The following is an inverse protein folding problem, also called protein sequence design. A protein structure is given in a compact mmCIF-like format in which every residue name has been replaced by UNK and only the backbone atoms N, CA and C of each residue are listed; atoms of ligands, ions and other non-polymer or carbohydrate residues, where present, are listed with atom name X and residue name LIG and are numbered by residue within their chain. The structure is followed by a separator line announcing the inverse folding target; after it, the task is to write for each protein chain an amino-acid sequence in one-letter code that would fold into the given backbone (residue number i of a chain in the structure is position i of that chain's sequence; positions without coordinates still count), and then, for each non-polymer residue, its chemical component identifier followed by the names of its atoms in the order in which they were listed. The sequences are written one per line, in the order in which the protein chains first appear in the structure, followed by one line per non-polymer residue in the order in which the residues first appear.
data_IF_153258716067
#
_entry.id   IF_153258716067
#
_cell.length_a   1.000
_cell.length_b   1.000
_cell.length_c   1.000
_cell.angle_alpha   90.00
_cell.angle_beta   90.00
_cell.angle_gamma   90.00
#
_symmetry.space_group_name_H-M   'P 1'
#
loop_
_entity.id
_entity.type
_entity.pdbx_description
1 polymer ?
#
# COMPACT_ATOMS: atom_id res chain seq x y z
N UNK A 1 33.38 13.56 60.28
CA UNK A 1 34.12 13.13 58.67
C UNK A 1 33.00 13.56 57.83
N UNK A 2 33.48 14.91 56.70
CA UNK A 2 34.02 14.77 55.94
C UNK A 2 34.50 13.51 55.27
N UNK A 3 33.86 13.74 53.78
CA UNK A 3 34.41 14.78 52.73
C UNK A 3 33.63 13.77 51.29
N UNK A 4 33.13 14.48 50.15
CA UNK A 4 33.53 14.48 48.84
C UNK A 4 32.09 14.37 48.28
N UNK A 5 31.02 15.63 47.53
CA UNK A 5 31.10 16.80 46.52
C UNK A 5 31.57 16.56 45.29
N UNK A 6 30.65 16.40 44.40
CA UNK A 6 30.80 16.29 43.06
C UNK A 6 29.29 17.21 42.21
N UNK A 7 29.49 18.02 41.69
CA UNK A 7 28.15 18.82 41.53
C UNK A 7 28.45 18.52 39.72
N UNK A 8 27.92 18.62 38.69
CA UNK A 8 28.24 18.89 37.57
C UNK A 8 26.43 19.11 36.99
N UNK A 9 26.09 20.53 36.61
CA UNK A 9 25.02 20.67 35.93
C UNK A 9 25.36 20.07 34.92
N UNK A 10 24.20 19.34 34.29
CA UNK A 10 23.83 19.73 33.18
C UNK A 10 22.64 20.32 32.86
N UNK A 11 22.86 21.31 31.59
CA UNK A 11 22.37 22.43 31.37
C UNK A 11 21.08 21.93 29.93
N UNK A 12 19.90 22.46 30.11
CA UNK A 12 18.78 22.71 28.89
C UNK A 12 20.18 22.97 27.54
N UNK A 13 19.97 21.37 27.02
CA UNK A 13 20.14 22.04 25.15
C UNK A 13 18.91 21.00 24.83
N UNK A 14 18.03 22.21 23.84
CA UNK A 14 17.30 21.59 23.38
C UNK A 14 18.30 21.28 22.08
N UNK A 15 18.65 19.97 21.98
CA UNK A 15 18.71 19.78 20.72
C UNK A 15 17.32 18.91 19.74
N UNK A 16 16.50 19.96 19.45
CA UNK A 16 15.57 19.45 18.47
C UNK A 16 16.68 18.39 17.12
N UNK A 17 16.51 17.44 17.08
CA UNK A 17 17.24 16.40 16.46
C UNK A 17 16.33 16.44 15.27
N UNK A 18 16.50 18.02 13.85
CA UNK A 18 15.98 17.40 12.58
C UNK A 18 16.54 16.15 11.97
N UNK A 19 15.51 15.36 12.37
CA UNK A 19 15.86 14.19 11.87
C UNK A 19 15.74 14.41 10.24
N UNK A 20 16.79 14.31 9.63
CA UNK A 20 16.91 15.01 7.65
C UNK A 20 15.40 13.66 7.74
N UNK A 21 14.73 14.52 7.27
CA UNK A 21 13.09 13.22 6.03
C UNK A 21 14.46 13.51 5.06
N UNK A 22 14.78 12.10 4.56
CA UNK A 22 14.62 11.63 3.25
C UNK A 22 13.67 11.91 2.61
N UNK A 23 13.69 13.33 1.70
CA UNK A 23 12.69 13.64 1.09
C UNK A 23 12.18 12.36 0.00
N UNK A 24 11.45 11.92 -0.13
CA UNK A 24 11.16 10.63 -1.39
C UNK A 24 11.30 11.69 -2.91
N UNK A 25 11.89 12.68 -2.99
CA UNK A 25 12.02 13.71 -3.72
C UNK A 25 13.24 12.91 -5.36
N UNK A 26 13.17 12.03 -5.58
CA UNK A 26 13.80 11.49 -6.48
C UNK A 26 13.46 9.92 -7.37
N UNK A 27 11.87 9.84 -6.38
CA UNK A 27 10.75 9.08 -7.37
C UNK A 27 10.17 9.55 -8.80
N UNK A 28 10.41 11.07 -8.76
CA UNK A 28 9.46 11.17 -10.19
C UNK A 28 10.76 12.05 -10.82
N UNK A 29 11.52 11.72 -11.99
CA UNK A 29 11.78 11.96 -12.89
C UNK A 29 10.46 12.63 -14.45
N UNK A 30 10.54 13.93 -14.28
CA UNK A 30 9.72 14.32 -14.95
C UNK A 30 10.67 16.13 -14.93
N UNK A 31 11.73 16.52 -14.97
CA UNK A 31 12.39 16.89 -15.41
C UNK A 31 11.71 17.95 -16.65
N UNK A 32 11.14 19.06 -16.87
CA UNK A 32 11.23 20.35 -17.82
C UNK A 32 9.56 20.38 -18.42
N UNK A 33 9.26 21.30 -17.59
CA UNK A 33 8.49 22.15 -18.97
C UNK A 33 9.10 22.62 -20.36
N UNK A 34 8.29 22.40 -21.28
CA UNK A 34 8.53 23.11 -22.67
C UNK A 34 6.99 23.03 -23.38
N UNK A 35 6.26 24.46 -23.06
CA UNK A 35 5.41 24.44 -24.33
C UNK A 35 5.68 24.72 -25.49
N UNK A 36 5.04 23.99 -26.13
CA UNK A 36 5.49 24.30 -27.99
C UNK A 36 3.91 23.66 -28.62
N UNK A 37 3.52 24.61 -29.08
CA UNK A 37 2.34 24.67 -30.13
C UNK A 37 2.42 24.92 -31.68
N UNK A 38 1.62 23.76 -32.40
CA UNK A 38 1.07 23.87 -33.64
C UNK A 38 1.58 22.89 -34.37
N UNK A 39 0.64 22.16 -35.66
CA UNK A 39 1.07 21.87 -36.61
C UNK A 39 0.01 20.53 -37.28
N UNK A 40 -1.07 21.02 -37.89
CA UNK A 40 -2.13 19.76 -38.56
C UNK A 40 -1.20 19.13 -39.79
N UNK A 41 -2.20 17.69 -39.98
CA UNK A 41 -2.31 17.04 -40.85
C UNK A 41 -1.12 16.13 -41.60
N UNK A 42 -1.70 15.10 -42.16
CA UNK A 42 -1.38 14.19 -43.09
C UNK A 42 -1.50 12.74 -43.23
N UNK A 43 -1.96 11.78 -44.20
CA UNK A 43 -2.48 10.91 -44.74
C UNK A 43 -1.12 9.84 -44.88
N UNK A 44 -1.01 8.47 -44.92
CA UNK A 44 -0.46 7.20 -45.28
C UNK A 44 -0.14 6.08 -44.58
N UNK A 45 -1.36 5.28 -44.74
CA UNK A 45 -0.41 3.58 -44.91
C UNK A 45 -0.21 3.40 -46.55
N UNK A 46 0.64 2.25 -46.99
CA UNK A 46 -0.02 0.65 -46.59
C UNK A 46 1.22 -0.09 -46.56
N UNK A 47 0.90 -1.01 -45.78
CA UNK A 47 1.38 -2.69 -46.52
C UNK A 47 1.93 -3.93 -45.99
N UNK A 48 1.53 -4.43 -45.63
CA UNK A 48 1.25 -6.12 -45.50
C UNK A 48 1.97 -6.89 -43.94
N UNK A 49 1.53 -7.83 -43.77
CA UNK A 49 0.95 -9.17 -44.12
C UNK A 49 0.95 -10.67 -43.77
N UNK A 50 -0.19 -11.61 -43.31
CA UNK A 50 0.14 -12.85 -43.08
C UNK A 50 -0.64 -13.26 -41.92
N UNK A 51 -1.65 -13.83 -42.08
CA UNK A 51 -2.63 -15.47 -42.16
C UNK A 51 -3.12 -15.75 -40.96
N UNK A 52 -4.02 -16.30 -40.86
CA UNK A 52 -4.39 -17.36 -40.01
C UNK A 52 -6.08 -17.28 -39.23
N UNK A 53 -7.09 -16.89 -39.63
CA UNK A 53 -7.82 -18.09 -39.74
C UNK A 53 -8.92 -18.54 -38.80
N UNK A 54 -10.15 -17.81 -39.03
CA UNK A 54 -11.17 -19.15 -38.46
C UNK A 54 -12.01 -18.84 -37.32
N UNK A 55 -13.21 -18.31 -36.88
CA UNK A 55 -14.50 -19.10 -36.32
C UNK A 55 -15.50 -17.74 -35.80
N UNK A 56 -16.49 -17.71 -36.77
CA UNK A 56 -17.78 -16.96 -36.19
C UNK A 56 -18.39 -17.38 -35.52
N UNK A 57 -19.28 -15.97 -35.13
CA UNK A 57 -20.49 -16.05 -34.01
C UNK A 57 -20.72 -14.52 -33.19
N UNK A 58 -21.68 -14.15 -34.20
CA UNK A 58 -22.78 -13.12 -34.50
C UNK A 58 -23.60 -13.20 -33.27
N UNK A 59 -23.81 -12.10 -31.96
CA UNK A 59 -24.68 -12.46 -30.94
C UNK A 59 -24.71 -11.08 -30.14
N UNK A 60 -25.61 -10.59 -30.11
CA UNK A 60 -26.10 -9.93 -28.60
C UNK A 60 -25.12 -8.85 -27.99
N UNK A 61 -25.15 -7.41 -28.04
CA UNK A 61 -24.69 -6.33 -27.14
C UNK A 61 -25.90 -7.15 -25.73
N UNK A 62 -24.37 -7.39 -25.01
CA UNK A 62 -24.80 -6.71 -23.40
C UNK A 62 -23.58 -5.98 -23.20
N UNK A 63 -23.73 -4.67 -22.98
CA UNK A 63 -23.19 -3.88 -21.93
C UNK A 63 -22.75 -4.78 -20.93
N UNK A 64 -21.54 -5.25 -20.58
CA UNK A 64 -20.70 -5.82 -19.80
C UNK A 64 -20.44 -4.54 -19.02
N UNK A 65 -21.00 -4.71 -17.54
CA UNK A 65 -20.80 -3.64 -16.13
C UNK A 65 -19.30 -3.71 -15.85
N UNK A 66 -17.91 -2.98 -16.39
CA UNK A 66 -17.15 -2.72 -16.71
C UNK A 66 -16.03 -3.52 -15.84
N UNK A 67 -15.60 -4.20 -16.87
CA UNK A 67 -14.15 -5.01 -16.17
C UNK A 67 -13.56 -4.56 -15.75
N UNK A 68 -12.80 -4.60 -14.54
CA UNK A 68 -11.75 -3.87 -14.10
C UNK A 68 -10.22 -4.57 -14.46
N UNK A 69 -9.53 -4.11 -14.22
CA UNK A 69 -8.33 -4.81 -14.30
C UNK A 69 -7.82 -5.68 -13.27
N UNK A 70 -7.63 -6.64 -14.06
CA UNK A 70 -6.98 -8.11 -13.05
C UNK A 70 -5.76 -7.25 -12.35
N UNK A 71 -6.16 -7.60 -10.90
CA UNK A 71 -5.00 -7.03 -10.24
C UNK A 71 -3.97 -8.18 -9.90
N UNK A 72 -2.89 -8.00 -9.04
CA UNK A 72 -1.70 -9.24 -9.23
C UNK A 72 -1.71 -10.46 -8.45
N UNK A 73 -3.05 -10.48 -7.83
CA UNK A 73 -2.72 -11.82 -7.02
C UNK A 73 -3.59 -13.20 -7.63
N UNK A 74 -3.06 -13.79 -8.09
CA UNK A 74 -3.87 -15.21 -8.63
C UNK A 74 -3.97 -16.05 -7.60
N UNK A 75 -5.14 -16.61 -7.23
CA UNK A 75 -5.45 -17.96 -6.32
C UNK A 75 -5.27 -19.08 -6.80
N UNK A 76 -5.22 -19.30 -8.42
CA UNK A 76 -5.28 -20.79 -8.81
C UNK A 76 -6.35 -20.84 -9.37
N UNK A 77 -7.60 -19.91 -8.59
CA UNK A 77 -9.29 -20.68 -8.68
C UNK A 77 -10.15 -19.63 -9.31
N UNK A 78 -9.93 -18.93 -9.93
CA UNK A 78 -10.58 -17.97 -10.54
C UNK A 78 -11.21 -17.19 -10.09
N UNK A 79 -10.64 -17.06 -8.64
CA UNK A 79 -11.90 -15.41 -7.84
C UNK A 79 -10.57 -14.22 -7.86
N UNK A 80 -9.89 -14.21 -8.52
CA UNK A 80 -8.97 -13.06 -8.71
C UNK A 80 -10.11 -11.83 -8.41
N UNK A 81 -9.27 -10.70 -7.80
CA UNK A 81 -9.80 -9.70 -7.64
C UNK A 81 -9.37 -8.41 -8.87
N UNK A 82 -11.02 -7.82 -9.23
CA UNK A 82 -10.54 -7.01 -9.95
C UNK A 82 -10.07 -5.52 -9.55
N UNK A 83 -9.27 -4.44 -10.07
CA UNK A 83 -9.06 -3.16 -10.06
C UNK A 83 -10.04 -2.32 -10.30
N UNK A 84 -11.05 -1.18 -9.64
CA UNK A 84 -11.69 -0.54 -10.13
C UNK A 84 -11.47 0.06 -11.72
N UNK A 85 -12.00 0.44 -12.94
CA UNK A 85 -11.80 1.23 -13.88
C UNK A 85 -10.51 2.59 -13.97
N UNK A 86 -9.73 2.41 -14.33
CA UNK A 86 -8.96 3.51 -14.46
C UNK A 86 -7.91 3.46 -13.20
N UNK A 87 -7.53 2.30 -12.37
CA UNK A 87 -6.57 2.03 -11.53
C UNK A 87 -5.94 0.72 -11.73
N UNK A 88 -4.68 0.83 -11.85
CA UNK A 88 -3.54 0.01 -12.12
C UNK A 88 -2.63 -0.25 -10.81
N UNK A 89 -1.79 -1.51 -10.31
CA UNK A 89 -0.93 -1.66 -9.77
C UNK A 89 0.24 -0.72 -10.26
N UNK A 90 1.09 0.08 -9.34
CA UNK A 90 2.86 0.47 -9.89
C UNK A 90 3.64 -0.77 -10.07
N UNK A 91 4.30 -1.05 -11.59
CA UNK A 91 4.82 -1.93 -12.09
C UNK A 91 6.06 -2.09 -11.10
N UNK A 92 6.56 -0.55 -10.04
CA UNK A 92 7.96 -1.06 -9.86
C UNK A 92 7.76 -1.14 -8.38
N UNK A 93 6.02 -1.54 -7.95
CA UNK A 93 5.86 -1.92 -6.50
C UNK A 93 6.31 -3.21 -6.34
N UNK A 94 6.48 -4.37 -7.44
CA UNK A 94 7.17 -5.49 -6.68
C UNK A 94 8.53 -5.67 -7.07
N UNK A 95 9.30 -4.58 -7.60
CA UNK A 95 10.59 -4.34 -7.64
C UNK A 95 11.22 -3.67 -6.23
N UNK A 96 10.49 -2.49 -5.93
CA UNK A 96 11.19 -2.12 -4.60
C UNK A 96 10.24 -1.61 -3.90
N UNK A 97 9.08 -2.64 -3.46
CA UNK A 97 8.46 -2.30 -2.58
C UNK A 97 7.54 -1.62 -1.81
N UNK A 98 7.06 -1.16 -1.00
CA UNK A 98 6.18 0.00 -0.95
C UNK A 98 5.99 0.52 0.93
N UNK A 99 6.37 -0.09 1.90
CA UNK A 99 6.56 0.25 3.36
C UNK A 99 7.89 0.35 3.37
N UNK A 100 8.75 1.36 4.92
CA UNK A 100 9.78 1.46 4.77
C UNK A 100 9.61 1.33 6.51
N UNK A 101 11.01 0.07 7.08
CA UNK A 101 10.64 0.32 8.82
C UNK A 101 11.13 1.28 9.50
N UNK A 102 10.85 1.18 10.54
CA UNK A 102 10.85 1.82 11.60
C UNK A 102 12.34 2.55 12.12
N UNK A 103 12.94 3.43 12.98
CA UNK A 103 14.03 3.14 13.11
C UNK A 103 14.44 2.49 13.88
N UNK A 104 15.80 1.95 14.05
CA UNK A 104 16.71 0.97 14.86
C UNK A 104 16.27 -0.81 13.91
N UNK A 105 16.19 -0.42 12.45
CA UNK A 105 15.84 -1.38 11.80
C UNK A 105 14.66 -1.92 12.08
N UNK A 106 13.29 -1.97 12.82
CA UNK A 106 12.12 -2.71 13.20
C UNK A 106 11.42 -2.75 12.30
N UNK A 107 10.37 -3.58 11.82
CA UNK A 107 9.27 -3.66 10.37
C UNK A 107 8.53 -2.93 11.47
N UNK A 108 8.26 -3.79 12.34
CA UNK A 108 7.21 -3.74 13.89
C UNK A 108 5.94 -3.80 13.25
N UNK A 109 5.29 -5.07 13.23
CA UNK A 109 4.41 -5.95 12.19
C UNK A 109 3.17 -5.49 13.18
N UNK A 110 3.55 -5.41 14.83
CA UNK A 110 2.50 -5.95 15.61
C UNK A 110 1.99 -4.01 16.33
N UNK A 111 2.80 -2.89 15.74
CA UNK A 111 2.33 -1.67 15.28
C UNK A 111 1.38 -1.19 14.42
N UNK A 112 0.10 -0.33 15.42
CA UNK A 112 -0.93 0.17 14.82
C UNK A 112 -0.50 0.97 13.49
N UNK A 113 -1.18 0.98 12.40
CA UNK A 113 -0.65 2.01 11.29
C UNK A 113 -1.40 3.38 11.62
N UNK A 114 -0.68 4.35 11.19
CA UNK A 114 -1.49 5.64 11.31
C UNK A 114 -2.57 5.67 9.85
N UNK A 115 -3.24 6.30 9.65
CA UNK A 115 -4.33 6.59 8.61
C UNK A 115 -3.44 7.73 7.19
N UNK A 116 -2.03 8.19 7.67
CA UNK A 116 -1.23 9.23 6.86
C UNK A 116 -0.10 7.75 6.15
N UNK A 117 0.12 6.57 7.22
CA UNK A 117 1.13 5.46 6.38
C UNK A 117 -0.07 5.13 5.87
N UNK A 118 -1.18 4.77 6.13
CA UNK A 118 -2.35 3.53 5.21
C UNK A 118 -1.98 4.45 3.52
N UNK A 119 -2.55 6.07 3.46
CA UNK A 119 -2.57 6.25 2.60
C UNK A 119 -1.29 7.06 1.69
N UNK A 120 -0.48 6.64 2.56
CA UNK A 120 1.29 6.42 1.32
C UNK A 120 1.64 5.41 1.23
N UNK A 121 0.98 4.03 1.98
CA UNK A 121 1.16 2.57 1.28
C UNK A 121 0.30 3.00 -0.39
N UNK A 122 -1.07 3.19 -0.29
CA UNK A 122 -2.00 3.17 -1.58
C UNK A 122 -1.51 3.94 -2.53
N UNK A 123 -0.73 5.35 -2.29
CA UNK A 123 -0.10 6.03 -3.24
C UNK A 123 0.95 5.28 -3.60
N UNK A 124 1.94 4.76 -2.75
CA UNK A 124 2.98 4.16 -3.72
C UNK A 124 2.69 2.55 -4.29
N UNK A 125 1.60 1.89 -4.01
CA UNK A 125 0.46 0.55 -4.68
C UNK A 125 0.26 0.64 -5.97
N UNK A 126 -0.75 2.16 -6.28
CA UNK A 126 -1.58 1.96 -7.02
C UNK A 126 -1.12 3.59 -8.05
N UNK A 127 -1.59 3.06 -9.17
CA UNK A 127 -1.40 4.49 -10.07
C UNK A 127 -3.31 4.54 -10.85
N UNK A 128 -3.27 6.20 -10.46
CA UNK A 128 -4.49 5.98 -10.87
C UNK A 128 -4.70 6.91 -12.27
N UNK A 129 -5.36 6.43 -12.74
CA UNK A 129 -5.68 7.43 -14.54
C UNK A 129 -5.98 8.64 -14.25
N UNK A 130 -5.36 9.43 -15.30
CA UNK A 130 -6.55 10.89 -15.11
C UNK A 130 -5.45 12.37 -14.81
N UNK A 131 -6.25 13.44 -14.96
CA UNK A 131 -5.26 14.36 -14.31
C UNK A 131 -5.07 14.81 -12.65
N UNK A 132 -3.96 15.25 -12.61
CA UNK A 132 -3.39 14.86 -11.42
C UNK A 132 -3.99 16.66 -11.03
N UNK A 133 -5.24 16.77 -10.77
CA UNK A 133 -6.01 17.81 -10.28
C UNK A 133 -6.17 17.58 -8.70
N UNK A 134 -6.04 18.80 -7.94
CA UNK A 134 -5.92 18.84 -6.37
C UNK A 134 -7.16 19.48 -6.03
N UNK A 135 -7.94 18.61 -6.03
CA UNK A 135 -9.66 19.18 -5.13
C UNK A 135 -9.70 19.34 -4.40
N UNK A 136 -9.19 18.36 -3.31
CA UNK A 136 -9.42 18.23 -2.36
C UNK A 136 -7.99 18.36 -1.46
N UNK A 137 -8.53 18.87 0.08
CA UNK A 137 -7.41 19.08 0.94
C UNK A 137 -7.79 19.44 2.70
N UNK A 138 -7.29 18.71 3.42
CA UNK A 138 -7.62 18.97 4.65
C UNK A 138 -6.75 19.56 5.77
N UNK A 139 -6.90 20.69 6.43
CA UNK A 139 -6.71 21.61 6.88
C UNK A 139 -5.43 21.35 8.50
N UNK A 140 -5.49 19.84 8.77
CA UNK A 140 -4.60 19.52 9.45
C UNK A 140 -3.59 18.15 9.04
N UNK A 141 -3.56 18.56 7.41
CA UNK A 141 -2.70 17.63 6.88
C UNK A 141 -1.70 18.74 6.16
N UNK A 142 -1.54 20.11 6.59
CA UNK A 142 -0.82 21.36 5.97
C UNK A 142 0.32 21.12 6.67
N UNK A 143 1.45 20.69 5.82
CA UNK A 143 3.19 20.44 6.40
C UNK A 143 3.28 19.33 6.89
N UNK A 144 2.39 18.57 6.80
CA UNK A 144 2.82 16.31 7.27
C UNK A 144 3.55 16.56 6.22
N UNK A 145 4.41 15.22 6.64
CA UNK A 145 5.09 14.72 5.49
C UNK A 145 4.03 13.83 4.81
N UNK A 146 2.77 13.53 5.10
CA UNK A 146 2.55 12.55 4.34
C UNK A 146 1.15 13.64 3.23
N UNK A 147 1.08 14.97 3.28
CA UNK A 147 0.03 15.67 2.79
C UNK A 147 -0.10 15.52 1.19
N UNK A 148 0.93 15.40 0.26
CA UNK A 148 0.65 14.97 -0.67
C UNK A 148 0.07 13.81 -1.43
N UNK A 149 0.41 12.89 -0.76
CA UNK A 149 -0.15 11.76 -1.01
C UNK A 149 -1.97 11.81 -0.43
N UNK A 150 -1.81 12.03 0.77
CA UNK A 150 -3.26 12.16 1.57
C UNK A 150 -4.19 13.22 0.46
N UNK A 151 -3.30 14.39 -0.13
CA UNK A 151 -4.59 15.44 -0.60
C UNK A 151 -4.67 14.74 -2.23
N UNK A 152 -3.76 14.40 -2.93
CA UNK A 152 -4.07 13.59 -4.32
C UNK A 152 -4.82 12.25 -4.07
N UNK A 153 -4.83 11.32 -2.88
CA UNK A 153 -6.07 10.24 -3.03
C UNK A 153 -7.52 10.34 -2.59
N UNK A 154 -7.31 11.98 -1.79
CA UNK A 154 -8.47 12.26 -1.86
C UNK A 154 -9.37 13.04 -2.54
N UNK A 155 -8.62 13.77 -3.76
CA UNK A 155 -8.86 14.25 -4.75
C UNK A 155 -9.52 12.85 -5.79
N UNK A 156 -8.96 12.02 -5.82
CA UNK A 156 -9.28 10.99 -6.53
C UNK A 156 -10.79 10.09 -5.53
N UNK A 157 -10.85 10.36 -4.36
CA UNK A 157 -12.10 10.13 -3.88
C UNK A 157 -11.42 8.52 -2.83
N UNK A 158 -10.66 7.84 -2.91
CA UNK A 158 -9.79 6.99 -2.74
C UNK A 158 -10.21 6.85 -1.04
N UNK A 159 -9.16 7.87 -0.07
CA UNK A 159 -9.10 8.36 0.81
C UNK A 159 -10.20 9.49 1.54
N UNK A 160 -10.94 8.99 2.57
CA UNK A 160 -11.36 10.37 3.07
C UNK A 160 -11.30 10.93 4.59
N UNK A 161 -11.45 11.89 4.85
CA UNK A 161 -11.35 12.34 6.34
C UNK A 161 -12.36 12.33 6.64
N UNK A 162 -11.71 12.14 8.36
CA UNK A 162 -13.00 12.00 9.79
C UNK A 162 -13.84 13.25 9.60
N UNK A 163 -13.58 14.22 8.89
CA UNK A 163 -14.82 15.25 8.52
C UNK A 163 -14.62 15.99 7.32
N UNK A 164 -15.44 17.24 6.70
CA UNK A 164 -15.02 17.61 5.44
C UNK A 164 -13.57 18.70 5.70
N UNK A 165 -13.21 18.75 6.73
CA UNK A 165 -11.76 19.63 6.96
C UNK A 165 -10.94 19.06 7.65
N UNK A 166 -10.84 18.08 7.88
CA UNK A 166 -9.76 16.54 8.97
C UNK A 166 -9.83 15.62 8.42
N UNK A 167 -8.73 15.29 8.55
CA UNK A 167 -8.13 13.47 8.02
C UNK A 167 -7.62 12.85 8.92
N UNK A 168 -6.74 13.94 10.32
CA UNK A 168 -6.34 12.91 11.02
C UNK A 168 -5.19 12.09 10.50
N UNK A 169 -3.90 12.85 10.36
CA UNK A 169 -2.24 12.19 10.11
C UNK A 169 -2.50 10.94 11.04
N UNK A 170 -2.01 11.26 11.88
CA UNK A 170 -1.59 10.36 12.95
C UNK A 170 -2.27 9.43 14.20
N UNK A 171 -3.36 10.21 13.88
CA UNK A 171 -4.41 8.87 14.54
C UNK A 171 -4.72 7.11 13.79
N UNK A 172 -4.46 6.34 14.57
CA UNK A 172 -4.48 5.77 14.59
C UNK A 172 -5.77 5.02 13.15
N UNK A 173 -5.45 3.72 12.44
CA UNK A 173 -6.34 3.74 11.61
C UNK A 173 -7.53 2.18 11.59
N UNK A 174 -8.74 2.54 12.02
CA UNK A 174 -9.22 0.64 12.13
C UNK A 174 -9.18 -0.02 10.42
N UNK A 175 -9.45 -1.43 11.34
CA UNK A 175 -9.49 -2.40 10.11
C UNK A 175 -10.70 -2.08 8.92
N UNK A 176 -12.49 -1.45 10.02
CA UNK A 176 -13.23 -1.08 9.31
C UNK A 176 -12.95 0.14 8.09
N UNK A 177 -12.19 0.68 8.46
CA UNK A 177 -12.09 2.28 7.63
C UNK A 177 -10.94 1.77 6.38
N UNK A 178 -9.63 0.98 6.97
CA UNK A 178 -8.87 0.22 5.71
C UNK A 178 -9.88 -0.26 4.57
N UNK A 179 -10.58 -0.87 5.01
CA UNK A 179 -11.25 -2.32 4.13
C UNK A 179 -12.61 -1.48 3.55
N UNK A 180 -12.85 -0.27 3.69
CA UNK A 180 -13.67 0.69 3.31
C UNK A 180 -13.07 1.48 2.17
N UNK A 181 -12.01 1.78 2.18
CA UNK A 181 -11.07 2.91 1.75
C UNK A 181 -10.79 1.91 0.38
N UNK A 182 -10.36 0.47 1.07
CA UNK A 182 -9.72 -0.57 -0.13
C UNK A 182 -10.86 -0.96 -1.13
N UNK A 183 -12.12 -0.81 -0.70
CA UNK A 183 -13.18 -0.94 -1.67
C UNK A 183 -13.37 -0.12 -2.88
N UNK A 184 -12.94 0.93 -2.42
CA UNK A 184 -12.91 1.97 -3.84
C UNK A 184 -11.84 1.93 -4.61
N UNK A 185 -11.10 1.22 -4.45
CA UNK A 185 -9.80 0.67 -5.50
C UNK A 185 -10.16 -0.44 -6.22
N UNK A 186 -10.88 -1.30 -5.18
CA UNK A 186 -11.15 -3.19 -5.60
C UNK A 186 -12.50 -3.07 -6.43
N UNK A 187 -12.87 -3.96 -7.36
CA UNK A 187 -14.05 -4.48 -7.83
C UNK A 187 -14.33 -5.65 -6.97
N UNK A 188 -15.28 -5.36 -5.83
CA UNK A 188 -15.53 -6.68 -4.97
C UNK A 188 -17.09 -6.91 -5.26
N UNK A 189 -17.86 -6.11 -5.90
CA UNK A 189 -19.47 -6.10 -6.22
C UNK A 189 -19.92 -7.54 -6.74
N UNK A 190 -19.38 -8.43 -7.48
CA UNK A 190 -19.34 -9.96 -7.70
C UNK A 190 -19.38 -10.98 -6.21
N UNK A 191 -18.53 -10.65 -5.33
CA UNK A 191 -18.75 -11.20 -4.11
C UNK A 191 -20.19 -11.28 -2.98
N UNK A 192 -20.12 -11.86 -2.31
CA UNK A 192 -21.83 -11.93 -1.56
C UNK A 192 -22.15 -10.62 -0.84
N UNK A 193 -23.04 -10.17 -0.44
CA UNK A 193 -23.46 -8.90 0.74
C UNK A 193 -23.86 -9.40 1.56
N UNK A 194 -23.53 -10.77 1.92
CA UNK A 194 -23.83 -11.35 3.44
C UNK A 194 -22.08 -12.70 3.84
N UNK A 195 -21.91 -12.41 5.08
CA UNK A 195 -20.56 -13.11 5.42
C UNK A 195 -21.23 -14.00 7.00
N UNK A 196 -20.88 -14.93 6.78
CA UNK A 196 -21.14 -16.00 7.60
C UNK A 196 -20.02 -16.27 8.86
N UNK A 197 -18.91 -15.82 8.35
CA UNK A 197 -18.05 -16.10 9.62
C UNK A 197 -18.36 -14.31 10.88
N UNK A 198 -17.53 -13.25 10.10
CA UNK A 198 -17.81 -12.49 10.65
C UNK A 198 -19.78 -11.83 11.40
N UNK A 199 -20.22 -11.19 12.04
CA UNK A 199 -21.37 -11.00 12.53
C UNK A 199 -21.08 -9.16 11.85
N UNK A 200 -21.99 -8.94 11.48
CA UNK A 200 -22.00 -7.52 10.46
C UNK A 200 -23.12 -6.99 10.79
N UNK A 201 -24.18 -7.22 10.92
CA UNK A 201 -25.91 -6.95 11.66
C UNK A 201 -25.81 -5.74 11.63
N UNK A 202 -24.89 -5.36 12.88
CA UNK A 202 -24.71 -3.91 13.71
C UNK A 202 -23.87 -2.82 12.67
N UNK A 203 -22.99 -3.16 11.76
CA UNK A 203 -22.54 -2.64 10.98
C UNK A 203 -22.90 -1.28 9.79
N UNK A 204 -22.83 0.00 9.91
CA UNK A 204 -22.89 0.77 8.84
C UNK A 204 -22.89 0.01 7.43
N UNK A 205 -21.98 -0.17 7.57
CA UNK A 205 -21.06 -0.60 6.20
C UNK A 205 -21.46 -2.19 5.65
N UNK A 206 -21.97 -2.83 5.95
CA UNK A 206 -22.52 -4.25 5.74
C UNK A 206 -21.97 -4.99 5.21
N UNK A 207 -22.83 -4.86 3.72
CA UNK A 207 -22.91 -5.49 2.40
C UNK A 207 -21.55 -4.46 1.90
N UNK A 208 -20.37 -3.73 1.60
CA UNK A 208 -19.27 -3.29 1.16
C UNK A 208 -18.30 -4.53 2.41
N UNK A 209 -18.08 -4.20 3.60
CA UNK A 209 -17.54 -5.44 4.41
C UNK A 209 -17.33 -6.52 4.20
N UNK A 210 -18.86 -6.83 4.06
CA UNK A 210 -19.05 -8.56 3.60
C UNK A 210 -18.57 -8.78 2.05
N UNK A 211 -18.94 -8.05 0.92
CA UNK A 211 -18.25 -7.92 0.12
C UNK A 211 -16.19 -8.42 -0.09
N UNK A 212 -15.84 -7.80 0.73
CA UNK A 212 -14.54 -7.49 1.09
C UNK A 212 -13.67 -8.11 1.51
N UNK A 213 -14.52 -9.11 2.83
CA UNK A 213 -14.34 -10.05 3.26
C UNK A 213 -14.44 -11.71 2.45
N UNK A 214 -15.30 -11.33 1.71
CA UNK A 214 -15.56 -12.49 0.98
C UNK A 214 -14.76 -12.61 -0.64
N UNK A 215 -13.88 -11.85 -0.90
CA UNK A 215 -12.70 -11.37 -2.03
C UNK A 215 -12.18 -12.77 -1.61
N UNK A 216 -11.46 -12.72 -0.25
CA UNK A 216 -10.57 -13.42 0.19
C UNK A 216 -9.10 -12.51 0.27
N UNK A 217 -8.90 -11.25 -0.15
CA UNK A 217 -8.54 -10.49 0.30
C UNK A 217 -7.42 -10.20 1.65
N UNK A 218 -8.55 -10.32 2.49
CA UNK A 218 -8.06 -10.40 3.99
C UNK A 218 -7.68 -11.79 3.89
N UNK A 219 -6.87 -12.76 4.47
CA UNK A 219 -6.14 -13.79 4.12
C UNK A 219 -6.40 -15.02 5.25
N UNK A 220 -6.88 -14.34 6.17
CA UNK A 220 -7.70 -15.38 7.45
C UNK A 220 -8.31 -14.26 8.51
N UNK A 221 -9.47 -14.31 8.94
CA UNK A 221 -10.17 -14.01 9.57
C UNK A 221 -10.98 -15.07 10.09
N UNK A 222 -11.74 -15.20 11.62
CA UNK A 222 -12.27 -15.82 12.07
C UNK A 222 -13.72 -15.06 13.22
N UNK A 223 -14.63 -15.63 13.43
CA UNK A 223 -15.85 -14.44 14.24
C UNK A 223 -15.25 -13.86 15.00
N UNK A 224 -14.16 -13.44 15.74
CA UNK A 224 -13.75 -13.17 16.80
C UNK A 224 -13.17 -11.38 16.02
N UNK A 225 -12.96 -11.43 14.26
CA UNK A 225 -12.60 -10.52 13.72
C UNK A 225 -13.19 -9.48 13.79
N UNK A 226 -12.50 -8.13 15.03
CA UNK A 226 -13.23 -7.26 15.24
C UNK A 226 -12.68 -6.22 14.37
N UNK A 227 -14.02 -5.63 13.85
CA UNK A 227 -13.66 -4.23 12.41
C UNK A 227 -13.17 -2.75 13.48
N UNK A 228 -13.48 -2.57 14.22
CA UNK A 228 -13.14 -1.61 14.91
C UNK A 228 -11.88 -1.43 16.02
N UNK A 229 -11.02 -2.73 15.68
CA UNK A 229 -9.59 -2.66 16.37
C UNK A 229 -9.00 -1.96 15.17
N UNK A 230 -7.72 -1.27 15.63
CA UNK A 230 -6.61 -0.72 14.39
C UNK A 230 -5.83 -1.44 14.14
N UNK A 231 -5.45 -1.53 12.79
CA UNK A 231 -4.95 -2.41 11.68
C UNK A 231 -3.15 -2.15 11.98
N UNK A 232 -2.83 -3.52 12.14
CA UNK A 232 -1.72 -3.64 12.78
C UNK A 232 -0.74 -3.33 11.46
N UNK A 233 0.55 -3.16 11.00
CA UNK A 233 1.25 -2.97 9.81
C UNK A 233 1.72 -4.17 8.85
N UNK A 234 1.76 -5.43 9.99
CA UNK A 234 1.60 -6.76 9.56
C UNK A 234 0.31 -7.32 8.62
N UNK A 235 -0.78 -6.81 9.01
CA UNK A 235 -1.87 -7.21 8.23
C UNK A 235 -2.14 -6.92 6.82
N UNK A 236 -1.92 -5.04 7.55
CA UNK A 236 -2.21 -3.97 6.25
C UNK A 236 -1.02 -4.58 4.89
N UNK A 237 -0.06 -5.22 5.51
CA UNK A 237 0.88 -5.87 4.66
C UNK A 237 0.48 -7.15 4.09
N UNK A 238 0.01 -7.80 4.79
CA UNK A 238 -0.66 -9.04 4.01
C UNK A 238 -1.77 -8.84 3.15
N UNK A 239 -3.14 -8.05 3.69
CA UNK A 239 -3.78 -7.37 2.78
C UNK A 239 -3.14 -6.90 1.62
N UNK A 240 -2.52 -6.33 1.16
CA UNK A 240 -1.26 -5.30 0.33
C UNK A 240 -1.17 -6.58 -0.59
N UNK A 241 -0.48 -7.57 0.05
CA UNK A 241 0.27 -8.46 -0.49
C UNK A 241 -0.61 -9.06 -1.69
N UNK A 242 -2.10 -9.19 -1.07
CA UNK A 242 -3.06 -10.26 -1.35
C UNK A 242 -3.35 -9.37 -2.56
N UNK A 243 -3.37 -8.25 -3.03
CA UNK A 243 -3.47 -7.29 -3.67
C UNK A 243 -2.32 -7.28 -5.24
N UNK A 244 -1.01 -7.39 -4.94
CA UNK A 244 -0.37 -7.34 -5.56
C UNK A 244 0.98 -8.53 -5.91
N UNK A 245 0.26 -9.65 -5.78
CA UNK A 245 1.29 -11.12 -5.53
C UNK A 245 0.58 -12.08 -5.97
N UNK A 246 0.38 -12.76 -6.72
CA UNK A 246 -0.05 -14.03 -6.88
C UNK A 246 0.16 -14.60 -5.36
N UNK A 247 -0.55 -15.69 -4.84
CA UNK A 247 -1.10 -15.64 -3.29
C UNK A 247 0.40 -16.86 -2.74
N UNK A 248 0.65 -17.54 -4.14
CA UNK A 248 2.14 -18.38 -4.01
C UNK A 248 3.38 -18.10 -4.72
N UNK A 249 3.71 -16.64 -4.83
CA UNK A 249 5.06 -15.85 -4.97
C UNK A 249 6.25 -16.09 -4.07
N UNK A 250 6.97 -17.20 -4.29
CA UNK A 250 7.90 -16.70 -3.20
C UNK A 250 9.34 -16.38 -3.44
N UNK A 251 9.75 -15.24 -2.94
CA UNK A 251 10.87 -14.32 -3.09
C UNK A 251 12.21 -14.75 -1.80
N UNK A 252 12.96 -15.49 -2.58
CA UNK A 252 14.05 -16.25 -2.11
C UNK A 252 15.28 -14.77 -1.45
N UNK A 253 15.52 -13.96 -2.85
CA UNK A 253 16.13 -13.23 -2.28
C UNK A 253 16.48 -11.93 -1.89
N UNK A 254 15.25 -11.69 -1.49
CA UNK A 254 14.88 -10.93 -0.65
C UNK A 254 15.18 -11.31 0.81
N UNK A 255 14.59 -12.76 1.21
CA UNK A 255 15.04 -13.24 2.48
C UNK A 255 16.63 -13.62 3.04
N UNK A 256 16.97 -13.99 1.64
CA UNK A 256 18.57 -14.15 2.19
C UNK A 256 19.31 -12.94 1.92
N UNK A 257 18.95 -11.61 1.54
CA UNK A 257 19.55 -10.43 1.82
C UNK A 257 19.53 -10.09 2.99
N UNK A 258 18.09 -10.05 3.90
CA UNK A 258 17.63 -9.68 5.29
C UNK A 258 18.70 -10.26 6.06
N UNK A 259 18.90 -12.06 5.81
CA UNK A 259 19.43 -12.73 6.69
C UNK A 259 21.38 -11.84 6.72
N UNK A 260 21.62 -12.30 5.01
CA UNK A 260 23.09 -11.88 5.19
C UNK A 260 23.37 -10.32 5.46
N UNK A 261 22.51 -8.99 5.90
CA UNK A 261 22.60 -8.14 6.60
C UNK A 261 22.23 -8.06 8.19
N UNK A 262 21.50 -8.97 8.78
CA UNK A 262 21.36 -9.25 10.12
C UNK A 262 20.49 -8.13 10.25
N UNK A 263 19.33 -7.86 9.87
CA UNK A 263 18.30 -7.18 9.39
C UNK A 263 16.86 -7.63 9.73
N UNK A 264 15.82 -6.96 10.10
CA UNK A 264 14.53 -7.56 10.06
C UNK A 264 14.32 -9.03 11.30
N UNK A 265 15.20 -9.31 12.30
CA UNK A 265 15.44 -10.57 12.97
C UNK A 265 14.54 -10.95 13.62
N UNK A 266 13.26 -9.80 13.60
CA UNK A 266 12.00 -10.05 14.35
C UNK A 266 11.17 -11.14 13.27
N UNK A 267 11.38 -10.54 12.05
CA UNK A 267 10.43 -11.26 10.74
C UNK A 267 11.57 -12.50 10.61
N UNK A 268 12.71 -12.93 10.79
CA UNK A 268 13.68 -13.92 10.33
C UNK A 268 13.35 -15.23 11.46
N UNK A 269 13.17 -15.10 12.80
CA UNK A 269 13.40 -15.85 13.55
C UNK A 269 11.17 -16.40 13.61
N UNK A 270 10.47 -15.79 13.06
CA UNK A 270 8.81 -16.62 12.90
C UNK A 270 8.37 -16.50 11.69
N UNK A 271 9.08 -17.44 11.09
CA UNK A 271 9.07 -18.27 9.49
C UNK A 271 7.51 -19.03 9.42
N UNK A 272 6.73 -19.37 10.78
CA UNK A 272 5.56 -19.71 11.13
C UNK A 272 4.59 -19.22 11.61
N UNK A 273 4.47 -18.07 11.29
CA UNK A 273 3.48 -16.82 11.88
C UNK A 273 2.51 -16.46 11.06
N UNK A 274 1.18 -16.26 11.19
CA UNK A 274 0.43 -15.77 10.03
C UNK A 274 1.00 -14.30 9.16
N UNK A 275 1.01 -14.23 8.11
CA UNK A 275 1.38 -13.72 7.21
C UNK A 275 3.09 -12.62 7.32
N UNK A 276 4.16 -13.91 7.63
CA UNK A 276 5.60 -13.89 7.53
C UNK A 276 5.98 -13.58 6.18
N UNK A 277 5.61 -14.44 5.18
CA UNK A 277 5.93 -14.53 3.96
C UNK A 277 5.33 -13.03 3.34
N UNK A 278 3.96 -12.39 3.54
CA UNK A 278 3.49 -11.15 3.55
C UNK A 278 4.65 -10.45 3.78
N UNK A 279 4.97 -10.13 5.26
CA UNK A 279 5.12 -8.97 6.08
C UNK A 279 7.03 -9.18 4.82
N UNK A 280 7.60 -10.23 4.85
CA UNK A 280 8.77 -10.36 3.63
C UNK A 280 8.80 -9.72 2.73
N UNK A 281 7.73 -9.90 1.81
CA UNK A 281 7.40 -9.25 0.64
C UNK A 281 7.28 -7.68 0.22
N UNK A 282 6.63 -7.12 1.10
CA UNK A 282 6.55 -5.45 1.43
C UNK A 282 7.83 -4.75 1.81
N UNK A 283 8.70 -5.28 2.10
CA UNK A 283 10.23 -4.80 2.51
C UNK A 283 10.92 -4.23 1.12
N UNK A 284 11.13 -3.22 0.98
CA UNK A 284 11.73 -2.08 -0.26
C UNK A 284 13.07 -2.98 0.11
N UNK A 285 13.56 -3.66 -0.97
CA UNK A 285 14.75 -4.19 -1.42
C UNK A 285 15.96 -3.24 -1.43
N UNK A 286 16.07 -1.93 -2.05
CA UNK A 286 16.71 -0.89 -1.90
C UNK A 286 17.48 -0.46 -1.21
N UNK A 287 16.13 -0.48 -0.02
CA UNK A 287 16.38 -0.17 1.49
C UNK A 287 17.37 -1.01 2.02
N UNK A 288 17.20 -2.23 2.00
CA UNK A 288 17.89 -3.48 2.37
C UNK A 288 19.05 -3.24 1.70
N UNK A 289 19.27 -3.27 0.47
CA UNK A 289 20.80 -3.63 -0.21
C UNK A 289 21.81 -2.61 0.35
N UNK A 290 21.16 -0.46 0.81
CA UNK A 290 21.94 0.16 0.80
C UNK A 290 22.23 0.30 2.29
N UNK A 291 21.83 -0.58 3.47
CA UNK A 291 22.23 -0.73 4.46
C UNK A 291 23.64 -1.45 4.66
N UNK A 292 24.30 -0.75 5.34
CA UNK A 292 25.85 -1.14 5.61
C UNK A 292 25.90 -2.52 6.49
N UNK A 293 26.68 -3.80 6.10
CA UNK A 293 26.68 -4.82 6.88
C UNK A 293 27.55 -4.26 7.89
N UNK A 294 26.79 -4.27 9.39
CA UNK A 294 27.30 -4.46 10.59
C UNK A 294 28.34 -5.53 10.96
N UNK A 295 29.89 -5.22 10.63
CA UNK A 295 30.55 -6.81 10.46
C UNK A 295 30.96 -6.59 12.08
N UNK A 296 29.75 -7.33 13.26
CA UNK A 296 30.27 -7.08 14.45
C UNK A 296 31.67 -8.12 14.40
N UNK A 297 33.14 -7.42 14.19
CA UNK A 297 33.95 -7.78 14.47
C UNK A 297 34.36 -8.61 16.05
N UNK A 298 33.97 -9.85 16.34
CA UNK A 298 33.94 -11.33 17.41
C UNK A 298 35.27 -10.59 17.81
N UNK A 299 35.59 -9.99 19.15
CA UNK A 299 36.66 -9.61 19.76
C UNK A 299 37.03 -10.43 20.82
#
# INVERSE_FOLDING_TARGET
MQKILALVLCLSILSSFSVPVFAADSMRGSTGVTITVEGQSGSGNPGGGGDGSHGGGSGGGSIDPGKGEQSGGSDGNGNDYFLNEGISVDGDVKLYGYMIGMPGYVFGKDYNLTRAEYATIIDRVFVFEGEEEITKSFTDTKGHWAEVQINRLASQGIVYGVSATHFKPDDPITRDQVLLMLSRILYTTNFSTDNKVVDLSEHYAKKQIAQMLNSGIVPAYDSSYNLSQCITRGEMCAITNNMIYPRNSFDAARIDLCRQKNIFGDLLGESEEPFYISSMRALDINFIEKVEVKNEKIQ
#
